data_IF_793749333420
#
_entry.id   IF_793749333420
#
_cell.length_a   1.000
_cell.length_b   1.000
_cell.length_c   1.000
_cell.angle_alpha   90.00
_cell.angle_beta   90.00
_cell.angle_gamma   90.00
#
_symmetry.space_group_name_H-M   'P 1'
#
loop_
_entity.id
_entity.type
_entity.pdbx_description
1 polymer ?
#
# COMPACT_ATOMS: atom_id res chain seq x y z
N UNK A 1 17.36 -22.74 51.27
CA UNK A 1 18.17 -23.62 50.62
C UNK A 1 16.57 -24.91 50.47
N UNK A 2 16.02 -24.53 49.68
CA UNK A 2 15.28 -25.33 49.01
C UNK A 2 15.20 -25.46 47.70
N UNK A 3 15.85 -26.40 46.79
CA UNK A 3 15.75 -26.27 45.52
C UNK A 3 14.23 -26.87 45.07
N UNK A 4 13.84 -25.71 44.33
CA UNK A 4 12.45 -26.43 43.47
C UNK A 4 12.76 -26.96 42.26
N UNK A 5 12.41 -28.18 41.75
CA UNK A 5 13.10 -28.98 40.32
C UNK A 5 11.63 -28.40 39.52
N UNK A 6 12.19 -28.49 38.16
CA UNK A 6 11.35 -28.27 37.27
C UNK A 6 11.45 -29.32 36.00
N UNK A 7 9.84 -29.76 36.50
CA UNK A 7 9.51 -30.33 35.32
C UNK A 7 9.43 -29.85 34.20
N UNK A 8 9.55 -30.58 32.91
CA UNK A 8 9.74 -30.63 31.24
C UNK A 8 7.92 -30.51 31.38
N UNK A 9 7.05 -29.70 30.58
CA UNK A 9 6.58 -29.01 30.00
C UNK A 9 6.36 -30.12 28.44
N UNK A 10 5.74 -31.15 28.00
CA UNK A 10 5.94 -31.48 26.72
C UNK A 10 4.86 -30.57 26.35
N UNK A 11 5.41 -29.67 25.31
CA UNK A 11 3.74 -28.82 24.04
C UNK A 11 3.49 -29.99 22.96
N UNK A 12 2.16 -30.25 23.08
CA UNK A 12 1.83 -30.94 22.07
C UNK A 12 0.64 -29.68 21.49
N UNK A 13 1.31 -30.00 19.85
CA UNK A 13 0.95 -28.35 19.49
C UNK A 13 -0.47 -28.62 18.90
N UNK A 14 -1.21 -29.70 19.12
CA UNK A 14 -2.57 -30.15 18.68
C UNK A 14 -3.82 -29.36 19.19
N UNK A 15 -3.37 -29.58 20.73
CA UNK A 15 -4.53 -28.43 21.70
C UNK A 15 -4.41 -26.93 21.68
N UNK A 16 -3.38 -26.31 21.22
CA UNK A 16 -4.04 -24.89 21.41
C UNK A 16 -4.61 -24.13 20.17
N UNK A 17 -4.71 -25.65 18.72
CA UNK A 17 -5.47 -24.92 18.04
C UNK A 17 -6.64 -24.85 18.14
N UNK A 18 -7.44 -26.49 18.87
CA UNK A 18 -8.46 -26.45 19.32
C UNK A 18 -9.53 -24.90 20.46
N UNK A 19 -8.47 -24.66 21.02
CA UNK A 19 -8.52 -23.12 22.23
C UNK A 19 -9.24 -21.49 21.50
N UNK A 20 -8.74 -21.88 20.57
CA UNK A 20 -8.86 -20.20 20.09
C UNK A 20 -9.70 -20.30 18.99
N UNK A 21 -10.45 -21.06 18.61
CA UNK A 21 -11.67 -21.27 17.43
C UNK A 21 -12.85 -21.34 18.38
N UNK A 22 -13.02 -21.53 19.72
CA UNK A 22 -14.54 -21.57 20.43
C UNK A 22 -15.06 -20.57 20.52
N UNK A 23 -13.95 -19.30 20.87
CA UNK A 23 -15.12 -18.27 21.07
C UNK A 23 -15.33 -17.44 20.11
N UNK A 24 -15.05 -17.52 18.76
CA UNK A 24 -15.70 -17.49 17.35
C UNK A 24 -17.09 -17.73 17.11
N UNK A 25 -17.32 -18.82 17.43
CA UNK A 25 -18.47 -19.56 17.22
C UNK A 25 -19.70 -19.40 18.36
N UNK A 26 -19.42 -18.87 19.36
CA UNK A 26 -20.82 -18.68 20.65
C UNK A 26 -21.35 -17.18 20.40
N UNK A 27 -20.45 -16.56 19.61
CA UNK A 27 -20.69 -15.05 19.54
C UNK A 27 -22.20 -14.55 18.77
N UNK A 28 -22.58 -15.86 17.66
CA UNK A 28 -23.13 -15.31 16.70
C UNK A 28 -24.34 -15.88 17.03
N UNK A 29 -25.29 -16.11 18.13
CA UNK A 29 -26.58 -16.64 18.48
C UNK A 29 -27.36 -15.98 19.29
N UNK A 30 -27.06 -14.35 19.65
CA UNK A 30 -27.80 -13.55 19.90
C UNK A 30 -27.60 -12.16 19.88
N UNK A 31 -28.52 -11.57 18.77
CA UNK A 31 -28.94 -10.24 18.48
C UNK A 31 -30.12 -10.38 17.50
N UNK A 32 -31.14 -10.97 17.28
CA UNK A 32 -32.13 -9.95 16.30
C UNK A 32 -33.21 -9.54 17.47
N UNK A 33 -33.31 -8.25 17.73
CA UNK A 33 -34.71 -7.63 17.98
C UNK A 33 -34.19 -5.99 17.46
N UNK A 34 -35.08 -5.79 16.79
CA UNK A 34 -35.26 -4.45 16.14
C UNK A 34 -35.83 -3.37 17.12
N UNK A 35 -35.27 -2.19 16.74
CA UNK A 35 -35.89 -0.74 17.40
C UNK A 35 -35.84 0.23 15.89
N UNK A 36 -37.08 0.37 15.18
CA UNK A 36 -36.57 1.43 14.11
C UNK A 36 -37.25 2.65 15.11
N UNK A 37 -36.48 3.78 14.98
CA UNK A 37 -36.53 4.81 15.74
C UNK A 37 -36.53 5.96 14.75
N UNK A 38 -37.65 6.12 14.18
CA UNK A 38 -37.85 7.23 13.01
C UNK A 38 -37.10 8.43 14.03
N UNK A 39 -36.29 9.54 13.28
CA UNK A 39 -35.63 10.57 13.62
C UNK A 39 -36.48 11.70 12.51
N UNK A 40 -37.36 12.38 13.03
CA UNK A 40 -37.83 13.82 12.14
C UNK A 40 -36.80 14.32 11.33
N UNK A 41 -36.34 14.54 10.27
CA UNK A 41 -35.68 15.65 9.95
C UNK A 41 -36.22 17.12 10.41
N UNK A 42 -35.16 17.55 11.08
CA UNK A 42 -35.17 19.36 11.44
C UNK A 42 -34.61 20.15 10.08
N UNK A 43 -35.23 20.62 8.94
CA UNK A 43 -34.71 21.44 8.01
C UNK A 43 -34.38 22.13 8.45
N UNK A 44 -33.24 22.56 8.86
CA UNK A 44 -32.39 24.27 9.54
C UNK A 44 -31.55 23.97 8.26
N UNK A 45 -32.40 25.47 7.53
CA UNK A 45 -31.74 26.41 6.87
C UNK A 45 -30.18 26.64 6.82
N UNK A 46 -29.44 26.46 7.24
CA UNK A 46 -27.55 26.78 7.17
C UNK A 46 -27.42 26.09 5.89
N UNK A 47 -26.62 27.12 4.72
CA UNK A 47 -26.09 27.00 3.46
C UNK A 47 -25.29 25.64 4.09
N UNK A 48 -25.08 24.54 3.70
CA UNK A 48 -24.22 23.49 3.87
C UNK A 48 -22.50 23.63 3.43
N UNK A 49 -21.71 23.79 3.98
CA UNK A 49 -20.29 24.66 3.85
C UNK A 49 -19.84 23.70 2.86
N UNK A 50 -19.70 23.80 1.82
CA UNK A 50 -18.54 23.48 0.70
C UNK A 50 -17.60 23.12 1.72
N UNK A 51 -16.91 21.82 1.35
CA UNK A 51 -15.79 21.29 1.84
C UNK A 51 -14.62 20.91 0.37
N UNK A 52 -13.30 21.39 0.94
CA UNK A 52 -12.44 20.86 -0.09
C UNK A 52 -12.43 19.18 -0.44
N UNK A 53 -12.83 18.28 -1.15
CA UNK A 53 -13.18 16.62 -1.74
C UNK A 53 -11.90 16.18 -1.00
N UNK A 54 -11.81 15.48 -0.34
CA UNK A 54 -10.49 14.11 0.29
C UNK A 54 -10.93 12.73 -0.89
N UNK A 55 -9.84 12.62 -1.15
CA UNK A 55 -9.53 11.65 -2.00
C UNK A 55 -8.33 10.36 -0.96
N UNK A 56 -8.61 9.53 -0.92
CA UNK A 56 -7.81 8.58 -0.27
C UNK A 56 -7.32 7.77 -0.78
N UNK A 57 -5.82 7.96 -1.60
CA UNK A 57 -5.13 6.49 -2.30
C UNK A 57 -4.41 5.62 -1.17
N UNK A 58 -4.85 4.18 -1.36
CA UNK A 58 -3.61 3.16 -0.29
C UNK A 58 -2.64 3.00 -0.91
N UNK A 59 -1.85 2.69 0.07
CA UNK A 59 -0.13 1.90 0.09
C UNK A 59 -0.57 0.30 -1.24
N UNK A 60 0.29 -0.33 -1.18
CA UNK A 60 0.40 -1.66 -1.44
C UNK A 60 0.10 -2.49 -0.89
N UNK A 61 -0.87 -3.36 -1.35
CA UNK A 61 -2.00 -4.13 -0.42
C UNK A 61 -2.89 -3.44 0.31
N UNK A 62 -3.41 -2.08 0.25
CA UNK A 62 -4.16 -1.26 0.96
C UNK A 62 -5.12 -1.48 0.70
N UNK A 63 -6.14 -1.81 -0.39
CA UNK A 63 -7.41 -2.33 -0.77
C UNK A 63 -7.19 -3.42 -1.43
N UNK A 64 -8.74 -3.77 -0.91
CA UNK A 64 -9.46 -5.30 -2.01
C UNK A 64 -9.20 -5.31 -3.42
N UNK A 65 -8.67 -6.75 -3.61
CA UNK A 65 -8.79 -7.49 -5.00
C UNK A 65 -9.41 -8.27 -5.04
N UNK A 66 -10.61 -8.27 -5.82
CA UNK A 66 -11.18 -9.44 -6.63
C UNK A 66 -10.68 -9.88 -7.80
N UNK A 67 -10.90 -11.95 -7.90
CA UNK A 67 -10.35 -12.09 -8.89
C UNK A 67 -11.71 -13.08 -9.64
N UNK A 68 -11.38 -13.29 -10.82
CA UNK A 68 -12.23 -14.68 -11.68
C UNK A 68 -11.38 -15.66 -12.37
N UNK A 69 -11.51 -16.34 -12.55
CA UNK A 69 -10.93 -17.77 -13.44
C UNK A 69 -11.90 -18.18 -14.31
N UNK A 70 -10.96 -17.71 -15.35
CA UNK A 70 -11.52 -18.29 -16.57
C UNK A 70 -10.94 -19.69 -17.09
N UNK A 71 -12.01 -20.39 -18.29
CA UNK A 71 -11.35 -22.09 -18.44
C UNK A 71 -10.25 -21.58 -19.01
N UNK A 72 -8.92 -20.78 -18.97
CA UNK A 72 -7.96 -21.06 -19.21
C UNK A 72 -7.09 -20.74 -18.18
N UNK A 73 -7.25 -21.17 -17.14
CA UNK A 73 -6.61 -20.94 -15.29
C UNK A 73 -6.32 -22.61 -15.68
N UNK A 74 -4.83 -22.55 -15.80
CA UNK A 74 -4.41 -24.16 -15.26
C UNK A 74 -3.67 -24.27 -14.10
N UNK A 75 -3.82 -24.99 -12.92
CA UNK A 75 -3.65 -24.61 -11.65
C UNK A 75 -2.10 -25.73 -11.43
N UNK A 76 -1.21 -25.15 -11.09
CA UNK A 76 0.16 -26.35 -10.69
C UNK A 76 -0.67 -27.81 -9.41
N UNK A 77 -1.47 -27.47 -8.99
CA UNK A 77 -1.50 -28.83 -8.04
C UNK A 77 -3.49 -29.21 -8.18
N UNK A 78 -3.60 -30.17 -7.87
CA UNK A 78 -4.87 -30.48 -7.61
C UNK A 78 -5.95 -29.72 -6.92
N UNK A 79 -4.98 -29.65 -5.82
CA UNK A 79 -6.12 -28.45 -4.46
C UNK A 79 -6.19 -27.51 -5.43
N UNK A 80 -5.67 -26.72 -5.98
CA UNK A 80 -5.81 -25.54 -6.71
C UNK A 80 -7.00 -25.72 -7.58
N UNK A 81 -7.09 -26.45 -8.12
CA UNK A 81 -8.14 -27.16 -9.63
C UNK A 81 -9.82 -27.40 -8.38
N UNK A 82 -9.59 -27.99 -7.38
CA UNK A 82 -10.94 -28.26 -6.79
C UNK A 82 -11.19 -27.00 -6.31
N UNK A 83 -10.04 -26.03 -5.51
CA UNK A 83 -10.98 -24.93 -4.80
C UNK A 83 -12.30 -24.22 -5.76
N UNK A 84 -11.86 -23.77 -6.88
CA UNK A 84 -12.83 -23.12 -7.74
C UNK A 84 -14.40 -23.93 -7.80
N UNK A 85 -14.25 -25.26 -7.97
CA UNK A 85 -15.26 -25.80 -7.86
C UNK A 85 -16.62 -25.39 -6.26
N UNK A 86 -15.87 -25.23 -5.29
CA UNK A 86 -16.12 -24.98 -3.91
C UNK A 86 -16.80 -23.70 -4.01
N UNK A 87 -16.37 -23.12 -4.91
CA UNK A 87 -16.86 -21.52 -4.80
C UNK A 87 -17.45 -20.87 -5.58
N UNK A 88 -18.34 -22.20 -6.85
CA UNK A 88 -18.68 -21.38 -7.78
C UNK A 88 -17.75 -21.38 -9.46
N UNK A 89 -17.71 -21.70 -10.72
CA UNK A 89 -17.28 -21.36 -11.43
C UNK A 89 -17.21 -20.24 -12.00
N UNK A 90 -16.59 -18.96 -12.92
CA UNK A 90 -16.68 -17.97 -13.36
C UNK A 90 -17.53 -16.85 -12.64
N UNK A 91 -17.44 -16.79 -10.78
CA UNK A 91 -17.45 -15.96 -10.19
C UNK A 91 -16.60 -14.76 -9.68
N UNK A 92 -16.67 -13.90 -9.42
CA UNK A 92 -15.96 -12.80 -8.62
C UNK A 92 -15.97 -13.31 -7.15
N UNK A 93 -14.63 -13.19 -7.05
CA UNK A 93 -14.22 -13.72 -5.43
C UNK A 93 -12.83 -12.54 -4.72
N UNK A 94 -13.34 -12.24 -3.62
CA UNK A 94 -12.01 -11.32 -3.13
C UNK A 94 -10.89 -12.88 -3.08
N UNK A 95 -9.75 -12.17 -3.71
CA UNK A 95 -8.24 -12.89 -3.76
C UNK A 95 -7.57 -12.22 -2.45
N UNK A 96 -7.20 -10.65 -2.05
CA UNK A 96 -6.97 -9.82 -1.44
C UNK A 96 -7.86 -9.60 -0.66
N UNK A 97 -7.68 -9.35 0.83
CA UNK A 97 -7.67 -10.19 1.48
C UNK A 97 -8.06 -11.36 1.81
N UNK A 98 -7.60 -12.52 1.76
CA UNK A 98 -8.69 -13.69 2.24
C UNK A 98 -8.10 -14.58 3.45
N UNK A 99 -7.76 -14.27 4.68
CA UNK A 99 -6.98 -15.10 5.57
C UNK A 99 -7.12 -16.67 5.46
N UNK A 100 -8.16 -17.26 4.51
CA UNK A 100 -8.57 -18.59 4.50
C UNK A 100 -7.39 -19.43 3.54
N UNK A 101 -6.79 -18.76 2.25
CA UNK A 101 -6.50 -19.22 1.18
C UNK A 101 -4.67 -18.69 1.22
N UNK A 102 -4.45 -17.84 2.87
CA UNK A 102 -2.92 -17.78 3.07
C UNK A 102 -2.44 -18.59 3.44
N UNK A 103 -3.22 -19.63 4.25
CA UNK A 103 -2.46 -20.33 4.93
C UNK A 103 -2.33 -22.32 4.31
N UNK A 104 -1.27 -22.93 4.71
CA UNK A 104 -1.49 -24.12 3.79
C UNK A 104 -3.00 -25.09 4.23
N UNK A 105 -2.85 -25.96 2.85
CA UNK A 105 -2.42 -26.08 1.96
C UNK A 105 -3.16 -24.83 0.60
N UNK A 106 -3.13 -23.91 0.45
CA UNK A 106 -3.48 -22.98 -0.25
C UNK A 106 -2.87 -21.78 -0.57
N UNK A 107 -1.85 -21.56 0.36
CA UNK A 107 -1.00 -20.64 0.11
C UNK A 107 -0.26 -20.59 -1.18
N UNK A 108 0.25 -21.65 -1.71
CA UNK A 108 0.51 -22.07 -3.00
C UNK A 108 -0.64 -21.77 -4.38
N UNK A 109 -1.86 -21.73 -3.83
CA UNK A 109 -2.81 -21.46 -4.89
C UNK A 109 -2.99 -20.09 -4.86
N UNK A 110 -2.82 -19.44 -4.03
CA UNK A 110 -2.82 -17.64 -3.52
C UNK A 110 -1.84 -17.25 -4.38
N UNK A 111 -0.76 -17.62 -3.85
CA UNK A 111 0.44 -16.78 -4.81
C UNK A 111 0.44 -17.10 -6.21
N UNK A 112 0.04 -18.43 -6.84
CA UNK A 112 -0.15 -18.66 -8.42
C UNK A 112 -1.08 -17.51 -8.89
N UNK A 113 -2.38 -17.08 -8.38
CA UNK A 113 -3.57 -16.50 -8.75
C UNK A 113 -2.86 -14.87 -8.33
N UNK A 114 -2.01 -14.60 -7.96
CA UNK A 114 -1.49 -13.20 -7.27
C UNK A 114 -0.08 -13.06 -8.24
N UNK A 115 -0.01 -13.69 -9.05
CA UNK A 115 1.44 -13.40 -9.70
C UNK A 115 0.76 -12.93 -10.97
N UNK A 116 2.19 -11.73 -11.30
CA UNK A 116 2.20 -10.99 -12.86
C UNK A 116 3.11 -12.19 -13.79
N UNK A 117 2.79 -11.49 -14.58
CA UNK A 117 3.92 -12.01 -15.68
C UNK A 117 4.44 -10.79 -16.64
N UNK A 118 5.80 -10.73 -16.94
CA UNK A 118 5.96 -9.70 -17.63
C UNK A 118 5.99 -10.19 -19.29
N UNK A 119 5.60 -9.84 -20.34
CA UNK A 119 5.47 -9.66 -21.74
C UNK A 119 6.19 -9.07 -22.18
N UNK A 120 7.46 -9.77 -22.63
CA UNK A 120 8.61 -8.84 -23.35
C UNK A 120 8.16 -8.10 -24.65
N UNK A 121 7.25 -9.04 -25.32
CA UNK A 121 6.55 -8.14 -26.47
C UNK A 121 5.67 -7.11 -26.81
N UNK A 122 4.93 -7.26 -25.57
CA UNK A 122 4.23 -6.64 -25.27
C UNK A 122 4.41 -5.37 -24.35
N UNK A 123 6.23 -5.35 -23.74
CA UNK A 123 7.06 -4.90 -22.88
C UNK A 123 5.59 -4.11 -21.62
N UNK A 124 5.01 -4.67 -21.35
CA UNK A 124 3.94 -4.65 -20.02
C UNK A 124 3.91 -6.10 -19.20
N UNK A 125 3.17 -5.85 -18.10
CA UNK A 125 2.84 -6.78 -17.27
C UNK A 125 1.15 -7.27 -17.31
N UNK A 126 1.60 -8.69 -17.07
CA UNK A 126 -0.08 -9.20 -17.17
C UNK A 126 -0.54 -10.28 -16.07
N UNK A 127 -1.61 -10.53 -16.04
CA UNK A 127 -1.81 -11.35 -14.98
C UNK A 127 -1.53 -12.65 -15.66
N UNK A 128 -1.51 -13.74 -14.46
CA UNK A 128 -1.58 -15.38 -14.72
C UNK A 128 -2.16 -15.81 -15.18
N UNK A 129 -1.95 -16.86 -16.65
CA UNK A 129 -3.27 -16.79 -17.77
C UNK A 129 -4.55 -17.77 -17.11
N UNK A 130 -5.49 -17.00 -17.62
CA UNK A 130 -6.78 -17.31 -17.07
C UNK A 130 -7.11 -17.00 -15.61
N UNK A 131 -6.63 -15.49 -15.30
CA UNK A 131 -6.68 -15.13 -14.07
C UNK A 131 -7.22 -13.61 -14.88
N UNK A 132 -8.35 -13.35 -13.92
CA UNK A 132 -8.83 -11.25 -14.39
C UNK A 132 -8.73 -11.24 -13.15
N UNK A 133 -9.11 -9.78 -12.86
CA UNK A 133 -8.48 -9.35 -11.60
C UNK A 133 -9.61 -7.74 -11.97
N UNK A 134 -10.52 -7.54 -10.77
CA UNK A 134 -10.99 -5.99 -10.66
C UNK A 134 -10.37 -5.50 -9.48
N UNK A 135 -10.71 -4.36 -9.28
CA UNK A 135 -10.99 -3.69 -8.22
C UNK A 135 -12.18 -3.01 -7.99
N UNK A 136 -13.18 -3.37 -6.95
CA UNK A 136 -14.58 -2.84 -6.95
C UNK A 136 -14.33 -1.41 -5.96
N UNK A 137 -15.46 -0.89 -6.43
CA UNK A 137 -16.11 0.51 -5.50
C UNK A 137 -15.02 1.52 -5.52
N UNK A 138 -14.76 1.59 -6.74
CA UNK A 138 -13.89 2.80 -7.25
C UNK A 138 -14.50 4.44 -6.97
N UNK A 139 -14.29 4.85 -5.92
CA UNK A 139 -14.73 6.33 -5.51
C UNK A 139 -15.19 6.44 -4.29
N UNK A 140 -15.41 4.97 -3.92
CA UNK A 140 -15.84 4.55 -2.38
C UNK A 140 -14.44 4.19 -1.37
N UNK A 141 -15.07 3.98 -0.54
CA UNK A 141 -13.69 3.74 0.83
C UNK A 141 -13.67 2.74 1.38
N UNK A 142 -14.94 2.32 0.97
CA UNK A 142 -15.42 0.54 1.61
C UNK A 142 -14.02 -0.35 1.46
N UNK A 143 -13.75 -0.97 0.38
CA UNK A 143 -12.31 -1.36 0.02
C UNK A 143 -11.16 -1.06 0.64
N UNK A 144 -11.11 0.01 1.31
CA UNK A 144 -9.73 0.82 2.02
C UNK A 144 -9.55 1.14 3.41
N UNK A 145 -11.24 0.48 3.76
CA UNK A 145 -11.65 0.87 5.06
C UNK A 145 -10.97 -0.34 5.85
N UNK A 146 -11.33 -1.59 5.51
CA UNK A 146 -10.91 -3.23 5.94
C UNK A 146 -10.54 -4.10 5.06
N UNK A 147 -9.61 -4.78 5.07
CA UNK A 147 -9.19 -5.79 3.77
C UNK A 147 -9.94 -6.93 3.77
N UNK A 148 -10.42 -7.33 4.68
CA UNK A 148 -11.63 -8.15 4.94
C UNK A 148 -12.68 -7.76 6.12
N UNK A 149 -13.70 -7.56 5.31
CA UNK A 149 -14.98 -7.00 5.88
C UNK A 149 -15.67 -7.81 6.89
N UNK A 150 -15.18 -8.99 6.88
CA UNK A 150 -15.99 -9.86 7.92
C UNK A 150 -14.94 -10.15 9.27
N UNK A 151 -13.60 -9.65 9.40
CA UNK A 151 -12.33 -9.42 10.33
C UNK A 151 -12.12 -7.77 10.48
N UNK A 152 -12.84 -7.03 10.79
CA UNK A 152 -12.37 -5.78 10.38
C UNK A 152 -11.70 -5.18 11.40
N UNK A 153 -12.14 -6.15 12.73
CA UNK A 153 -10.78 -5.70 14.23
C UNK A 153 -9.64 -6.56 13.56
N UNK A 154 -8.99 -6.95 12.80
CA UNK A 154 -7.82 -7.04 12.66
C UNK A 154 -7.47 -6.88 11.24
N UNK A 155 -8.25 -6.83 10.39
CA UNK A 155 -7.93 -5.89 8.95
C UNK A 155 -8.26 -4.80 8.72
N UNK A 156 -8.70 -4.01 9.55
CA UNK A 156 -8.48 -2.53 9.51
C UNK A 156 -7.40 -1.59 8.55
N UNK A 157 -7.32 -0.87 7.89
CA UNK A 157 -6.34 -0.41 7.26
C UNK A 157 -6.99 1.19 6.98
N UNK A 158 -7.56 2.23 6.31
CA UNK A 158 -7.99 3.27 6.23
C UNK A 158 -8.84 3.95 7.22
N UNK A 159 -9.50 2.77 7.73
CA UNK A 159 -10.97 2.98 8.27
C UNK A 159 -11.09 4.29 9.37
N UNK A 160 -9.90 3.42 10.45
CA UNK A 160 -9.68 5.45 11.58
C UNK A 160 -9.94 6.27 11.00
N UNK A 161 -8.58 6.31 9.91
CA UNK A 161 -8.62 7.94 9.03
C UNK A 161 -9.83 8.36 8.47
N UNK A 162 -10.39 7.64 7.62
CA UNK A 162 -11.85 7.99 7.17
C UNK A 162 -12.88 8.24 8.23
N UNK A 163 -13.14 7.35 9.24
CA UNK A 163 -14.18 7.95 10.08
C UNK A 163 -13.18 9.17 11.15
N UNK A 164 -12.08 9.37 10.81
CA UNK A 164 -12.14 10.92 12.05
C UNK A 164 -12.45 11.46 10.61
N UNK A 165 -11.94 11.67 9.40
CA UNK A 165 -12.37 13.10 8.38
C UNK A 165 -14.08 12.94 8.81
N UNK A 166 -14.78 11.64 8.54
CA UNK A 166 -16.42 11.83 8.68
C UNK A 166 -16.92 12.45 9.84
N UNK A 167 -16.50 12.18 11.10
CA UNK A 167 -16.06 13.11 12.28
C UNK A 167 -16.05 14.40 12.47
N UNK A 168 -15.30 14.86 11.02
CA UNK A 168 -15.10 16.22 10.87
C UNK A 168 -15.75 17.00 9.64
N UNK A 169 -17.25 16.32 9.80
CA UNK A 169 -18.18 16.33 8.66
C UNK A 169 -17.97 16.26 7.47
N UNK A 170 -16.95 15.48 6.58
CA UNK A 170 -16.95 14.58 5.23
C UNK A 170 -17.89 13.51 5.08
N UNK A 171 -18.50 13.45 3.89
CA UNK A 171 -19.59 12.60 3.82
C UNK A 171 -18.69 11.44 2.66
N UNK A 172 -19.16 10.09 2.72
CA UNK A 172 -18.69 9.33 1.76
C UNK A 172 -19.12 9.60 0.56
N UNK A 173 -19.10 9.32 -0.82
CA UNK A 173 -19.24 9.48 -1.71
C UNK A 173 -19.82 11.28 -2.12
N UNK A 174 -19.89 12.13 -1.46
CA UNK A 174 -19.82 13.50 -1.29
C UNK A 174 -18.48 14.39 -1.30
N UNK A 175 -17.92 14.47 -0.34
CA UNK A 175 -16.83 15.13 0.01
C UNK A 175 -15.71 14.16 0.18
N UNK A 176 -15.96 12.59 0.49
CA UNK A 176 -15.40 11.70 0.80
C UNK A 176 -15.18 10.47 -0.34
N UNK A 177 -13.92 9.92 -0.94
CA UNK A 177 -14.10 9.48 -1.74
C UNK A 177 -12.77 8.44 -1.24
N UNK A 178 -12.45 7.00 -2.53
CA UNK A 178 -11.59 6.13 -1.97
C UNK A 178 -11.05 5.68 -3.75
N UNK A 179 -9.61 5.52 -3.90
CA UNK A 179 -8.75 5.19 -5.42
C UNK A 179 -8.42 4.01 -4.87
N UNK A 180 -9.02 3.08 -5.16
CA UNK A 180 -8.41 1.83 -4.65
C UNK A 180 -8.03 1.34 -6.24
N UNK A 181 -6.60 0.40 -6.01
CA UNK A 181 -6.16 0.04 -7.36
C UNK A 181 -5.56 -1.67 -7.06
N UNK A 182 -5.05 -1.92 -8.51
CA UNK A 182 -4.38 -3.73 -8.19
C UNK A 182 -2.77 -2.87 -8.06
N UNK A 183 -2.66 -3.18 -6.92
CA UNK A 183 -1.29 -2.79 -6.29
C UNK A 183 -0.23 -3.62 -6.53
N UNK A 184 -0.66 -4.72 -7.42
CA UNK A 184 0.77 -5.79 -8.46
C UNK A 184 1.34 -4.72 -9.00
N UNK A 185 0.35 -3.68 -9.63
CA UNK A 185 1.21 -2.96 -10.69
C UNK A 185 1.78 -2.12 -10.42
N UNK A 186 2.74 -1.44 -11.49
CA UNK A 186 3.49 -0.41 -11.41
C UNK A 186 3.29 0.32 -12.26
N UNK A 187 3.80 1.49 -12.30
CA UNK A 187 3.71 2.33 -13.72
C UNK A 187 5.61 2.21 -14.32
N UNK A 188 5.54 2.45 -15.53
CA UNK A 188 6.60 2.14 -16.52
C UNK A 188 7.01 3.94 -17.02
N UNK A 189 7.98 3.83 -17.05
CA UNK A 189 8.90 5.22 -17.07
C UNK A 189 8.68 5.74 -18.65
N UNK A 190 8.75 6.86 -19.29
CA UNK A 190 8.53 7.03 -20.26
C UNK A 190 8.72 6.53 -21.38
N UNK A 191 7.79 6.18 -22.90
CA UNK A 191 8.55 5.30 -23.38
C UNK A 191 7.89 3.78 -23.53
N UNK A 192 7.43 3.14 -22.23
CA UNK A 192 7.16 1.95 -22.14
C UNK A 192 5.54 2.10 -21.64
N UNK A 193 4.81 0.76 -21.94
CA UNK A 193 3.77 0.43 -21.73
C UNK A 193 3.27 0.75 -20.57
N UNK A 194 1.71 0.75 -19.87
CA UNK A 194 1.64 0.45 -18.84
C UNK A 194 0.11 0.67 -18.34
N UNK A 195 -0.60 -0.21 -18.49
CA UNK A 195 -2.11 0.04 -19.76
C UNK A 195 -2.95 -0.03 -17.92
N UNK A 196 -2.19 -1.08 -17.01
CA UNK A 196 -3.09 -1.49 -15.80
C UNK A 196 -3.01 0.04 -14.99
N UNK A 197 -1.86 0.12 -14.76
CA UNK A 197 -1.55 1.54 -13.72
C UNK A 197 -1.66 2.74 -14.73
N UNK A 198 -1.49 3.05 -15.72
CA UNK A 198 -2.13 4.46 -16.73
C UNK A 198 -3.43 4.41 -16.66
N UNK A 199 -4.20 3.58 -17.32
CA UNK A 199 -5.62 3.48 -16.71
C UNK A 199 -6.00 3.70 -15.18
N UNK A 200 -5.61 3.37 -14.62
CA UNK A 200 -5.59 3.76 -13.09
C UNK A 200 -5.50 5.10 -12.77
N UNK A 201 -4.19 5.93 -13.47
CA UNK A 201 -3.90 7.14 -13.43
C UNK A 201 -5.73 8.09 -13.90
N UNK A 202 -5.58 7.56 -15.50
CA UNK A 202 -6.73 8.06 -15.92
C UNK A 202 -7.85 7.94 -15.18
N UNK A 203 -8.46 7.01 -14.64
CA UNK A 203 -9.40 6.60 -13.46
C UNK A 203 -9.59 8.09 -12.45
N UNK A 204 -8.35 7.16 -11.51
CA UNK A 204 -7.78 8.97 -10.61
C UNK A 204 -8.14 10.34 -10.92
N UNK A 205 -7.69 10.86 -12.26
CA UNK A 205 -7.74 11.80 -12.59
C UNK A 205 -9.39 12.47 -13.02
N UNK A 206 -10.37 11.55 -13.76
CA UNK A 206 -11.61 11.51 -13.28
C UNK A 206 -12.58 11.83 -12.10
N UNK A 207 -11.83 10.63 -10.99
CA UNK A 207 -12.38 10.85 -10.05
C UNK A 207 -11.98 12.68 -9.26
N UNK A 208 -10.87 12.90 -9.50
CA UNK A 208 -10.19 14.43 -9.10
C UNK A 208 -11.35 15.28 -9.81
N UNK A 209 -11.45 14.97 -10.80
CA UNK A 209 -12.31 16.18 -11.74
C UNK A 209 -13.99 16.07 -10.98
N UNK A 210 -14.74 15.14 -10.89
CA UNK A 210 -15.98 14.98 -10.76
C UNK A 210 -16.17 14.85 -9.16
N UNK A 211 -15.10 14.71 -8.37
CA UNK A 211 -15.03 14.91 -6.90
C UNK A 211 -15.16 17.25 -6.78
N UNK A 212 -14.39 17.33 -7.70
CA UNK A 212 -14.19 18.98 -7.20
C UNK A 212 -15.38 19.23 -8.24
N UNK A 213 -16.23 19.20 -9.13
CA UNK A 213 -17.55 19.56 -9.59
C UNK A 213 -18.79 18.84 -8.76
N UNK A 214 -18.40 17.78 -7.90
CA UNK A 214 -19.44 17.99 -7.04
C UNK A 214 -19.54 18.68 -5.65
N UNK A 215 -18.25 19.21 -5.47
CA UNK A 215 -18.08 20.41 -4.20
C UNK A 215 -17.97 21.72 -4.52
N UNK A 216 -18.38 22.25 -6.23
CA UNK A 216 -18.68 23.63 -6.02
C UNK A 216 -17.78 24.17 -6.87
N UNK A 217 -16.48 23.19 -7.30
CA UNK A 217 -15.61 23.89 -8.05
C UNK A 217 -14.43 23.72 -6.83
N UNK A 218 -14.34 23.25 -6.06
CA UNK A 218 -13.23 23.24 -4.78
C UNK A 218 -12.55 22.28 -5.06
N UNK A 219 -11.21 22.60 -5.13
CA UNK A 219 -10.09 21.79 -5.58
C UNK A 219 -9.88 20.87 -4.42
N UNK A 220 -9.47 19.41 -5.06
CA UNK A 220 -9.38 17.82 -4.32
C UNK A 220 -7.89 17.98 -3.20
N UNK A 221 -7.96 17.83 -1.90
CA UNK A 221 -7.31 17.06 -1.37
C UNK A 221 -7.04 15.59 -1.49
N UNK A 222 -5.22 15.37 -2.38
CA UNK A 222 -5.01 14.41 -2.39
C UNK A 222 -4.58 13.84 -0.80
N UNK A 223 -4.87 12.81 0.11
CA UNK A 223 -4.41 11.89 0.85
C UNK A 223 -4.22 10.73 0.65
N UNK A 224 -2.67 10.69 0.47
CA UNK A 224 -2.00 9.30 -0.55
C UNK A 224 -1.06 8.56 0.71
N UNK A 225 -1.09 7.25 0.86
CA UNK A 225 -0.76 6.58 1.93
C UNK A 225 0.37 5.67 1.14
N UNK A 226 1.67 5.68 1.79
CA UNK A 226 2.71 4.92 1.05
C UNK A 226 3.17 4.63 -0.42
N UNK A 227 3.21 3.39 -1.23
CA UNK A 227 2.97 3.41 -2.32
C UNK A 227 2.01 4.55 -3.39
N UNK A 228 0.87 5.24 -2.45
CA UNK A 228 -0.04 5.55 -3.11
C UNK A 228 0.21 7.20 -3.32
N UNK A 229 1.27 7.59 -2.73
CA UNK A 229 1.92 8.65 -2.57
C UNK A 229 3.03 8.76 -4.12
N UNK A 230 3.54 7.63 -4.73
CA UNK A 230 4.12 7.64 -5.53
C UNK A 230 3.17 7.97 -7.12
N UNK A 231 2.17 6.82 -7.31
CA UNK A 231 1.18 7.17 -7.96
C UNK A 231 0.43 8.78 -8.00
N UNK A 232 0.06 8.92 -7.19
CA UNK A 232 -0.11 10.65 -6.51
C UNK A 232 0.78 11.80 -7.68
N UNK A 233 1.89 11.31 -7.17
CA UNK A 233 3.00 12.25 -7.87
C UNK A 233 3.61 12.07 -9.19
N UNK A 234 2.72 11.00 -9.94
CA UNK A 234 3.01 10.46 -11.37
C UNK A 234 1.71 10.70 -12.07
N UNK A 235 0.42 11.02 -11.06
CA UNK A 235 -0.67 12.12 -11.31
C UNK A 235 -0.25 13.18 -12.23
N UNK A 236 0.09 13.98 -11.16
CA UNK A 236 0.51 15.44 -11.18
C UNK A 236 1.47 15.77 -12.14
N UNK A 237 2.85 14.76 -11.99
CA UNK A 237 3.87 15.10 -12.87
C UNK A 237 3.36 14.85 -14.33
N UNK A 238 2.39 13.95 -14.45
CA UNK A 238 1.79 13.71 -16.18
C UNK A 238 0.69 14.80 -16.57
N UNK A 239 -0.05 15.47 -15.28
CA UNK A 239 -0.84 16.28 -16.08
C UNK A 239 -0.65 17.59 -16.02
N UNK A 240 -1.04 18.16 -17.07
CA UNK A 240 -0.82 20.00 -17.32
C UNK A 240 -0.97 20.73 -16.42
N UNK A 241 0.09 21.91 -15.97
CA UNK A 241 0.16 22.89 -14.92
C UNK A 241 -1.28 23.41 -14.57
N UNK A 242 -2.09 23.67 -15.27
CA UNK A 242 -3.60 24.58 -15.71
C UNK A 242 -4.33 23.47 -14.96
N UNK A 243 -4.27 22.06 -15.47
CA UNK A 243 -5.19 21.03 -14.62
C UNK A 243 -5.29 20.64 -13.16
N UNK A 244 -3.71 20.97 -12.77
CA UNK A 244 -2.97 20.63 -11.37
C UNK A 244 -3.59 21.92 -10.71
N UNK A 245 -3.64 23.20 -10.77
CA UNK A 245 -3.92 24.36 -10.58
C UNK A 245 -5.46 24.45 -10.37
N UNK A 246 -6.30 23.86 -11.29
CA UNK A 246 -7.18 23.68 -11.25
C UNK A 246 -8.09 22.80 -10.19
N UNK A 247 -7.45 21.17 -10.25
CA UNK A 247 -8.06 20.41 -9.50
C UNK A 247 -7.99 20.01 -8.34
N UNK A 248 -6.72 20.75 -7.94
CA UNK A 248 -5.55 19.98 -6.40
C UNK A 248 -5.31 21.04 -5.59
N UNK A 249 -5.68 20.88 -4.13
CA UNK A 249 -5.45 22.22 -3.39
C UNK A 249 -4.29 21.53 -2.71
N UNK A 250 -4.20 20.35 -2.59
CA UNK A 250 -2.74 20.07 -1.52
C UNK A 250 -2.43 18.71 -1.97
N UNK A 251 -1.55 18.26 -1.84
CA UNK A 251 -1.09 16.27 -1.57
C UNK A 251 -0.44 16.20 -0.22
N UNK A 252 -1.22 15.36 0.36
CA UNK A 252 -0.89 14.78 2.13
C UNK A 252 -0.28 13.73 1.56
N UNK A 253 1.11 13.28 2.43
CA UNK A 253 1.05 11.86 2.08
C UNK A 253 1.75 11.95 3.57
N UNK A 254 1.87 10.15 3.77
CA UNK A 254 1.66 9.06 4.65
C UNK A 254 2.65 8.35 4.56
N UNK A 255 3.90 8.91 4.73
CA UNK A 255 5.15 7.89 5.29
C UNK A 255 5.13 6.89 3.37
N UNK A 256 5.77 8.09 2.62
CA UNK A 256 5.72 7.70 1.25
C UNK A 256 7.22 6.96 0.68
N UNK A 257 7.65 6.39 0.37
CA UNK A 257 8.74 5.65 0.11
C UNK A 257 9.32 6.12 -1.19
N UNK A 258 9.70 7.24 -1.44
CA UNK A 258 10.23 8.17 -2.28
C UNK A 258 11.37 7.36 -2.93
N UNK A 259 11.85 6.91 -2.17
CA UNK A 259 13.26 6.19 -2.48
C UNK A 259 13.74 4.77 -2.49
N UNK A 260 12.37 4.34 -2.41
CA UNK A 260 12.45 2.87 -2.31
C UNK A 260 12.37 2.35 -0.53
N UNK A 261 12.45 0.91 -0.47
CA UNK A 261 12.84 0.45 0.90
C UNK A 261 14.08 -0.71 1.31
N UNK A 262 14.85 -0.59 1.52
CA UNK A 262 15.66 -2.21 2.21
C UNK A 262 14.85 -2.99 2.56
N UNK A 263 14.17 -3.16 2.94
CA UNK A 263 12.98 -4.15 3.27
C UNK A 263 12.58 -5.15 1.96
N UNK A 264 12.17 -3.87 0.86
CA UNK A 264 12.29 -4.57 -0.22
C UNK A 264 13.05 -5.75 -1.19
N UNK A 265 14.18 -4.77 -0.51
CA UNK A 265 15.18 -6.35 -0.53
C UNK A 265 15.39 -7.72 -0.21
N UNK A 266 14.98 -7.75 0.96
CA UNK A 266 15.04 -8.64 1.84
C UNK A 266 13.54 -9.72 0.95
N UNK A 267 12.56 -9.20 0.57
CA UNK A 267 11.53 -9.47 0.35
C UNK A 267 11.65 -10.62 -1.05
N UNK A 268 12.62 -10.05 -1.52
CA UNK A 268 13.16 -10.35 -3.26
C UNK A 268 14.01 -11.42 -3.00
N UNK A 269 14.50 -11.05 -1.49
CA UNK A 269 15.97 -12.36 -1.22
C UNK A 269 15.46 -13.87 -0.51
N UNK A 270 14.35 -13.00 -0.01
CA UNK A 270 13.68 -14.24 0.83
C UNK A 270 12.47 -14.92 0.77
N UNK A 271 11.45 -13.81 0.51
CA UNK A 271 10.23 -13.19 0.92
C UNK A 271 9.76 -12.96 2.16
N UNK A 272 8.74 -12.30 2.29
CA UNK A 272 8.24 -11.51 3.35
C UNK A 272 6.62 -11.88 3.69
N UNK A 273 6.43 -12.51 5.05
CA UNK A 273 4.99 -12.88 5.53
C UNK A 273 4.12 -11.91 5.41
N UNK A 274 4.59 -10.71 5.53
CA UNK A 274 3.90 -9.49 6.26
C UNK A 274 3.38 -9.80 7.67
N UNK A 275 3.97 -10.51 8.27
CA UNK A 275 3.48 -10.65 9.99
C UNK A 275 2.69 -11.64 9.80
N UNK A 276 1.59 -11.99 8.77
CA UNK A 276 0.78 -12.96 8.48
C UNK A 276 1.28 -14.49 9.42
N UNK A 277 0.65 -15.10 10.53
CA UNK A 277 1.38 -16.56 11.08
C UNK A 277 1.57 -17.75 9.94
N UNK A 278 2.29 -19.11 10.10
CA UNK A 278 1.93 -20.07 9.58
C UNK A 278 2.23 -19.78 7.89
N UNK A 279 2.49 -18.93 7.24
CA UNK A 279 2.51 -18.54 5.71
C UNK A 279 4.13 -18.84 5.81
N UNK A 280 4.39 -19.70 5.04
CA UNK A 280 5.52 -20.12 4.49
C UNK A 280 6.24 -18.86 3.73
N UNK A 281 7.50 -17.90 3.73
CA UNK A 281 7.65 -16.70 2.96
C UNK A 281 8.48 -17.27 1.58
N UNK A 282 9.09 -18.52 1.40
CA UNK A 282 9.61 -19.14 0.42
C UNK A 282 8.27 -19.56 -0.88
N UNK A 283 7.21 -19.71 -0.36
CA UNK A 283 5.79 -20.14 -1.40
C UNK A 283 5.67 -18.79 -2.28
N UNK A 284 5.63 -17.42 -0.97
CA UNK A 284 5.24 -16.22 -1.54
C UNK A 284 6.44 -15.59 -2.10
N UNK A 285 7.32 -15.68 -2.03
CA UNK A 285 8.58 -14.92 -2.84
C UNK A 285 8.30 -14.56 -3.95
N UNK A 286 7.72 -15.96 -5.05
CA UNK A 286 7.58 -16.08 -6.72
C UNK A 286 6.86 -14.39 -6.54
N UNK A 287 5.39 -14.90 -5.89
CA UNK A 287 4.56 -13.85 -6.04
C UNK A 287 4.65 -12.37 -5.75
N UNK A 288 5.98 -12.40 -4.50
CA UNK A 288 6.02 -11.02 -4.20
C UNK A 288 7.07 -10.50 -5.54
N UNK A 289 8.00 -11.26 -5.91
CA UNK A 289 9.14 -10.82 -6.71
C UNK A 289 8.36 -10.31 -8.72
N UNK A 290 7.03 -10.98 -8.61
CA UNK A 290 6.32 -10.69 -9.70
C UNK A 290 5.73 -9.30 -9.93
N UNK A 291 5.47 -8.91 -8.35
CA UNK A 291 4.54 -7.65 -8.88
C UNK A 291 5.68 -6.68 -9.16
N UNK A 292 5.32 -5.59 -10.45
CA UNK A 292 6.16 -4.28 -10.88
C UNK A 292 6.40 -3.51 -9.74
N UNK A 293 4.93 -3.28 -9.48
CA UNK A 293 5.16 -2.26 -8.00
C UNK A 293 6.02 -2.06 -6.64
N UNK A 294 6.38 -3.88 -6.64
CA UNK A 294 7.63 -4.03 -5.60
C UNK A 294 9.06 -3.66 -6.60
N UNK A 295 9.25 -3.91 -8.00
CA UNK A 295 10.30 -3.40 -8.21
C UNK A 295 10.83 -1.99 -8.21
N UNK A 296 9.21 -1.20 -8.17
CA UNK A 296 9.85 0.11 -8.37
C UNK A 296 9.93 0.40 -7.00
N UNK A 297 9.38 -0.33 -6.03
CA UNK A 297 9.87 0.31 -4.53
C UNK A 297 11.46 -0.39 -3.91
N UNK A 298 12.47 -0.79 -4.57
CA UNK A 298 13.55 -0.88 -4.41
C UNK A 298 14.52 0.18 -4.69
N UNK A 299 15.04 -0.05 -3.35
CA UNK A 299 16.25 1.09 -2.76
C UNK A 299 16.81 1.87 -4.20
N UNK A 300 16.78 3.14 -4.39
CA UNK A 300 17.10 3.85 -5.33
C UNK A 300 18.51 4.22 -4.91
N UNK A 301 19.59 4.84 -5.96
CA UNK A 301 20.87 4.69 -6.38
C UNK A 301 20.86 6.31 -5.16
N UNK A 302 19.54 7.31 -5.84
CA UNK A 302 19.60 8.87 -5.62
C UNK A 302 20.13 8.87 -3.83
N UNK A 303 19.65 7.89 -3.42
CA UNK A 303 19.06 7.62 -1.84
C UNK A 303 20.30 7.28 -1.12
N UNK A 304 20.67 6.12 -1.40
CA UNK A 304 21.03 4.71 -0.77
C UNK A 304 23.06 5.20 -1.17
N UNK A 305 23.27 5.09 -2.56
CA UNK A 305 24.40 5.40 -3.77
C UNK A 305 24.64 4.29 -3.44
N UNK A 306 26.09 4.20 -2.80
CA UNK A 306 27.25 3.35 -2.55
C UNK A 306 27.15 2.15 -1.13
N UNK A 307 25.87 2.84 0.11
CA UNK A 307 25.78 2.32 0.99
C UNK A 307 25.56 0.77 0.73
N UNK A 308 26.13 -0.05 1.72
CA UNK A 308 26.27 -1.60 1.59
C UNK A 308 24.62 -1.93 2.17
N UNK A 309 23.56 -2.39 1.39
CA UNK A 309 22.60 -3.14 1.65
C UNK A 309 22.62 -4.11 2.49
N UNK A 310 23.01 -5.17 1.38
CA UNK A 310 23.24 -6.59 1.73
C UNK A 310 24.63 -7.19 1.69
N UNK A 311 24.92 -8.15 2.30
CA UNK A 311 26.10 -8.61 2.23
C UNK A 311 25.58 -10.39 1.75
N UNK A 312 26.16 -11.44 1.70
CA UNK A 312 25.98 -12.37 0.96
C UNK A 312 27.39 -13.40 0.71
N UNK A 313 27.52 -13.45 1.99
CA UNK A 313 29.18 -14.47 2.37
C UNK A 313 28.73 -15.84 0.94
N UNK A 314 27.69 -16.75 0.95
CA UNK A 314 27.74 -17.54 -0.05
C UNK A 314 28.07 -16.92 -1.69
N UNK A 315 28.08 -15.47 -2.27
CA UNK A 315 28.65 -15.12 -3.47
C UNK A 315 29.86 -14.85 -3.26
N UNK A 316 30.44 -14.43 -1.98
CA UNK A 316 31.49 -13.52 -1.18
C UNK A 316 31.22 -12.32 -2.37
N UNK A 317 29.80 -11.38 -1.96
CA UNK A 317 29.69 -9.54 -2.57
C UNK A 317 28.85 -9.08 -1.83
N UNK A 318 28.69 -7.92 -1.79
CA UNK A 318 28.14 -6.67 -1.76
C UNK A 318 27.05 -5.72 -2.54
N UNK A 319 25.75 -5.79 -1.74
CA UNK A 319 24.97 -4.96 -2.94
C UNK A 319 24.43 -3.59 -2.54
N UNK A 320 24.77 -2.93 -3.03
CA UNK A 320 23.69 -1.32 -2.77
C UNK A 320 22.94 -0.73 -3.93
N UNK A 321 22.41 0.13 -4.03
CA UNK A 321 21.22 0.76 -4.60
C UNK A 321 21.58 0.49 -6.07
N UNK A 322 23.17 0.69 -6.20
CA UNK A 322 23.64 1.07 -7.82
C UNK A 322 24.13 -0.62 -8.43
N UNK A 323 23.95 -1.58 -7.51
CA UNK A 323 24.20 -2.87 -8.70
C UNK A 323 23.06 -4.07 -7.99
N UNK A 324 21.72 -3.07 -8.00
CA UNK A 324 20.26 -4.03 -7.63
C UNK A 324 20.30 -4.96 -9.09
N UNK A 325 20.89 -4.47 -10.02
CA UNK A 325 20.83 -5.57 -10.99
C UNK A 325 21.18 -6.68 -11.01
N UNK A 326 22.58 -6.89 -10.39
CA UNK A 326 23.01 -8.23 -10.18
C UNK A 326 22.37 -8.68 -9.01
N UNK A 327 22.10 -7.97 -7.39
CA UNK A 327 21.27 -8.68 -6.85
C UNK A 327 20.08 -9.79 -7.33
N UNK A 328 19.75 -8.66 -8.27
CA UNK A 328 17.97 -9.57 -8.51
C UNK A 328 18.91 -11.20 -9.67
N UNK A 329 19.99 -11.20 -10.32
CA UNK A 329 20.56 -11.79 -10.79
C UNK A 329 20.81 -13.12 -9.95
N UNK A 330 21.56 -12.65 -8.81
CA UNK A 330 22.05 -13.60 -7.89
C UNK A 330 21.21 -14.41 -7.36
N UNK A 331 19.83 -13.51 -6.54
CA UNK A 331 19.05 -14.11 -5.92
C UNK A 331 18.15 -14.85 -6.97
N UNK A 332 18.36 -15.61 -7.84
CA UNK A 332 18.02 -15.95 -9.17
C UNK A 332 16.22 -15.92 -9.70
N UNK A 333 16.23 -14.19 -9.82
CA UNK A 333 15.47 -13.65 -10.40
C UNK A 333 15.52 -13.02 -11.50
N UNK A 334 16.51 -13.39 -12.44
CA UNK A 334 16.95 -12.62 -13.96
C UNK A 334 15.74 -11.97 -14.64
N UNK A 335 14.93 -12.98 -14.71
CA UNK A 335 13.51 -12.26 -15.85
C UNK A 335 13.28 -10.58 -15.10
N UNK A 336 13.19 -10.34 -14.01
CA UNK A 336 12.81 -8.86 -13.25
C UNK A 336 14.21 -7.86 -13.47
N UNK A 337 15.21 -8.17 -14.26
CA UNK A 337 16.11 -7.48 -14.37
C UNK A 337 16.09 -6.22 -15.45
N UNK A 338 15.06 -6.30 -16.61
CA UNK A 338 15.03 -6.00 -17.83
C UNK A 338 13.76 -4.73 -17.22
N UNK A 339 13.13 -5.40 -16.91
CA UNK A 339 11.95 -4.54 -16.02
C UNK A 339 12.33 -3.73 -15.29
N UNK A 340 12.92 -4.08 -14.18
CA UNK A 340 13.33 -3.25 -13.34
C UNK A 340 14.18 -1.96 -13.85
N UNK A 341 15.20 -2.45 -14.58
CA UNK A 341 16.32 -1.34 -15.11
C UNK A 341 15.74 -0.73 -16.18
N UNK A 342 14.54 -0.86 -17.27
CA UNK A 342 13.81 -0.08 -17.98
C UNK A 342 12.65 0.73 -17.85
N UNK A 343 12.08 -0.15 -16.89
CA UNK A 343 10.86 0.72 -16.78
C UNK A 343 10.56 1.07 -15.26
N UNK A 344 11.06 0.54 -13.71
CA UNK A 344 10.71 0.73 -12.83
C UNK A 344 12.03 1.79 -12.19
N UNK A 345 13.16 1.52 -12.40
CA UNK A 345 14.34 2.40 -12.19
C UNK A 345 14.25 3.46 -12.52
N UNK A 346 13.97 4.13 -13.45
CA UNK A 346 13.86 6.02 -13.83
C UNK A 346 12.84 6.11 -13.25
N UNK A 347 11.76 5.66 -12.81
CA UNK A 347 10.87 6.41 -11.61
C UNK A 347 11.33 6.60 -10.42
N UNK A 348 12.05 5.91 -10.12
CA UNK A 348 12.68 6.53 -8.87
C UNK A 348 13.94 7.29 -8.53
N UNK A 349 14.90 6.97 -9.57
CA UNK A 349 15.85 8.18 -9.90
C UNK A 349 15.44 9.87 -10.12
N UNK A 350 14.39 9.67 -11.25
CA UNK A 350 13.92 10.97 -11.17
C UNK A 350 12.49 11.17 -10.43
N UNK A 351 12.39 12.37 -9.46
CA UNK A 351 11.39 12.32 -8.59
C UNK A 351 11.36 13.65 -8.99
N UNK A 352 9.92 14.18 -9.93
CA UNK A 352 9.49 15.06 -10.60
C UNK A 352 9.05 16.10 -9.01
N UNK A 353 9.03 17.50 -9.34
CA UNK A 353 8.02 18.45 -8.59
C UNK A 353 6.96 18.29 -8.71
N UNK A 354 6.08 18.10 -7.83
CA UNK A 354 4.72 17.46 -7.75
C UNK A 354 3.90 19.40 -8.61
N UNK A 355 4.31 20.06 -8.62
CA UNK A 355 3.69 21.94 -9.06
C UNK A 355 2.57 21.75 -8.08
N UNK A 356 2.08 21.37 -7.07
CA UNK A 356 1.27 22.07 -5.89
C UNK A 356 1.85 21.58 -4.32
N UNK A 357 1.22 22.20 -3.90
CA UNK A 357 1.16 22.84 -2.12
C UNK A 357 1.47 20.85 -1.76
N UNK A 358 2.18 20.32 -1.44
CA UNK A 358 2.49 19.03 -0.26
C UNK A 358 2.81 19.36 0.86
N UNK A 359 2.38 18.11 1.74
CA UNK A 359 2.49 17.73 3.11
C UNK A 359 3.12 16.74 3.42
N UNK A 360 4.25 16.39 3.94
CA UNK A 360 5.05 14.74 4.05
C UNK A 360 4.28 14.59 5.61
N UNK A 361 3.90 13.82 6.05
CA UNK A 361 3.36 13.13 7.56
C UNK A 361 5.01 11.92 7.40
N UNK A 362 5.37 12.07 7.93
CA UNK A 362 6.60 10.78 8.18
C UNK A 362 6.90 10.16 9.85
N UNK A 363 6.61 8.91 9.56
CA UNK A 363 6.74 8.07 10.85
C UNK A 363 8.69 8.14 10.54
N UNK A 364 9.06 8.15 12.35
CA UNK A 364 10.30 8.43 12.91
C UNK A 364 10.76 7.98 13.59
N UNK A 365 12.12 7.14 14.21
CA UNK A 365 12.41 6.87 15.03
C UNK A 365 11.85 5.01 16.13
N UNK A 366 11.48 4.56 14.53
CA UNK A 366 10.91 2.92 14.44
C UNK A 366 12.64 2.33 13.81
N UNK A 367 12.43 0.88 14.68
CA UNK A 367 13.65 0.22 14.30
C UNK A 367 13.50 -0.43 12.53
N UNK A 368 14.14 0.26 11.91
CA UNK A 368 13.92 0.10 10.55
C UNK A 368 14.90 -0.79 9.45
N UNK A 369 14.56 -1.79 8.70
CA UNK A 369 15.81 -2.51 8.49
C UNK A 369 16.84 -1.87 7.46
N UNK A 370 17.92 -2.07 7.54
CA UNK A 370 19.08 -0.91 6.73
C UNK A 370 19.88 -1.60 6.33
N UNK A 371 20.74 -3.19 6.91
CA UNK A 371 20.96 -3.43 5.69
C UNK A 371 20.66 -5.19 6.19
N UNK A 372 21.47 -6.07 5.43
CA UNK A 372 21.19 -7.87 5.67
C UNK A 372 22.35 -8.35 5.20
N UNK A 373 22.25 -9.10 6.29
CA UNK A 373 23.71 -9.89 6.04
C UNK A 373 22.69 -11.82 5.61
N UNK A 374 23.72 -12.22 4.49
CA UNK A 374 22.99 -13.68 4.07
C UNK A 374 24.24 -14.81 4.29
N UNK A 375 24.31 -15.81 4.88
CA UNK A 375 25.16 -16.48 5.36
C UNK A 375 25.77 -17.69 4.27
N UNK A 376 26.44 -18.48 4.50
CA UNK A 376 27.06 -19.64 3.39
C UNK A 376 25.67 -20.73 2.87
N UNK A 377 24.54 -20.42 3.30
CA UNK A 377 23.65 -21.33 3.23
C UNK A 377 22.76 -20.52 2.16
N UNK A 378 23.02 -19.24 1.66
CA UNK A 378 22.37 -18.15 0.83
C UNK A 378 21.11 -17.56 1.15
N UNK A 379 20.37 -16.95 0.06
CA UNK A 379 19.61 -16.35 0.23
C UNK A 379 17.92 -17.10 0.48
N UNK A 380 17.56 -18.28 0.29
CA UNK A 380 16.80 -19.11 0.68
C UNK A 380 16.41 -19.16 2.05
N UNK A 381 17.79 -19.67 2.53
CA UNK A 381 17.54 -19.04 4.69
C UNK A 381 17.00 -18.33 5.33
N UNK A 382 17.11 -16.90 4.65
CA UNK A 382 17.18 -16.20 5.41
C UNK A 382 18.30 -15.49 5.28
N UNK A 383 18.22 -14.27 6.10
CA UNK A 383 19.62 -13.25 6.50
C UNK A 383 19.53 -14.06 8.28
N UNK A 384 21.32 -14.45 8.29
CA UNK A 384 22.19 -14.58 9.47
C UNK A 384 21.62 -12.99 10.70
N UNK A 385 21.63 -11.87 9.53
CA UNK A 385 21.90 -10.87 10.70
C UNK A 385 21.27 -9.85 10.00
N UNK A 386 20.25 -8.64 10.27
CA UNK A 386 19.63 -7.71 10.22
C UNK A 386 20.56 -6.62 11.23
N UNK A 387 20.92 -5.56 10.54
CA UNK A 387 21.26 -4.40 10.95
C UNK A 387 19.76 -3.31 10.95
N UNK A 388 19.68 -2.41 11.87
CA UNK A 388 18.62 -1.71 12.04
C UNK A 388 18.78 -0.11 12.18
N UNK A 389 18.33 0.70 11.42
CA UNK A 389 18.36 1.92 11.27
C UNK A 389 17.27 2.53 11.76
N UNK A 390 17.33 4.25 11.75
CA UNK A 390 15.88 5.02 11.44
C UNK A 390 14.93 5.08 10.38
N UNK A 391 13.72 4.86 10.77
CA UNK A 391 12.71 5.00 9.38
C UNK A 391 11.17 4.82 10.68
N UNK A 392 10.19 4.48 9.75
CA UNK A 392 8.93 3.84 10.21
C UNK A 392 8.97 1.99 10.46
N UNK A 393 9.58 1.47 10.59
CA UNK A 393 9.45 0.17 10.85
C UNK A 393 9.38 -0.26 9.63
N UNK A 394 9.40 0.13 8.34
CA UNK A 394 9.32 -0.15 6.77
C UNK A 394 10.29 0.76 5.78
N UNK A 395 9.93 1.48 6.14
CA UNK A 395 10.44 2.75 4.85
C UNK A 395 11.83 3.15 5.60
N UNK A 396 12.73 3.05 5.19
CA UNK A 396 14.19 4.24 5.98
C UNK A 396 13.98 5.64 6.04
N UNK A 397 13.98 6.17 6.92
CA UNK A 397 14.10 7.65 7.56
C UNK A 397 15.09 8.63 5.92
N UNK A 398 15.77 8.23 5.27
CA UNK A 398 16.55 8.68 4.13
C UNK A 398 15.71 8.45 2.72
N UNK A 399 14.96 7.79 3.00
CA UNK A 399 14.11 7.69 1.39
C UNK A 399 12.35 8.30 1.63
N UNK A 400 12.37 8.38 3.18
CA UNK A 400 11.05 9.49 3.44
C UNK A 400 11.28 10.83 3.28
N UNK A 401 12.64 11.68 3.32
CA UNK A 401 12.84 12.18 3.67
C UNK A 401 13.92 13.47 2.70
N UNK A 402 14.94 11.83 2.10
CA UNK A 402 15.65 12.49 1.39
C UNK A 402 15.38 12.92 0.54
N UNK A 403 14.76 12.30 -0.68
CA UNK A 403 14.53 12.95 -1.86
C UNK A 403 13.71 14.01 -1.71
N UNK A 404 12.79 14.57 -1.15
CA UNK A 404 12.00 15.27 -1.00
C UNK A 404 12.45 16.43 -0.92
N UNK A 405 13.83 16.90 -0.10
CA UNK A 405 14.84 18.06 -0.09
C UNK A 405 15.03 18.84 -1.49
N UNK A 406 14.69 18.09 -2.72
CA UNK A 406 15.08 18.98 -3.93
C UNK A 406 14.25 19.47 -4.16
N UNK A 407 12.82 19.01 -3.83
CA UNK A 407 11.66 20.23 -3.81
C UNK A 407 11.56 21.79 -2.84
N UNK A 408 12.11 21.42 -1.92
CA UNK A 408 12.70 22.57 -0.82
C UNK A 408 13.49 23.77 -1.58
N UNK A 409 14.34 23.42 -2.52
CA UNK A 409 15.27 24.25 -3.25
C UNK A 409 14.32 25.33 -4.09
N UNK A 410 13.29 24.41 -4.96
CA UNK A 410 12.81 25.23 -5.58
C UNK A 410 11.84 25.96 -4.89
N UNK A 411 11.85 27.75 -6.04
CA UNK A 411 10.83 28.79 -5.30
C UNK A 411 9.51 28.87 -5.08
N UNK A 412 9.48 27.74 -6.15
CA UNK A 412 7.69 27.59 -6.91
C UNK A 412 6.85 26.72 -5.98
N UNK A 413 7.48 25.72 -5.03
CA UNK A 413 7.38 24.52 -4.66
C UNK A 413 6.96 24.42 -2.97
N UNK A 414 5.77 25.04 -2.53
CA UNK A 414 5.27 24.22 -1.38
C UNK A 414 5.62 23.35 -0.54
N UNK A 415 6.67 22.95 0.19
CA UNK A 415 6.91 21.88 1.13
C UNK A 415 6.69 21.44 2.49
N UNK A 416 6.43 20.86 3.04
CA UNK A 416 6.07 21.01 4.83
C UNK A 416 6.48 19.39 4.91
N UNK A 417 7.34 19.51 5.51
CA UNK A 417 7.46 18.06 6.47
C UNK A 417 7.06 17.98 7.83
N UNK A 418 6.13 17.01 8.13
CA UNK A 418 6.26 16.76 9.75
C UNK A 418 6.46 15.20 10.14
N UNK A 419 7.38 15.25 10.97
CA UNK A 419 8.07 14.53 11.42
C UNK A 419 7.47 13.73 12.82
N UNK A 420 6.86 12.65 12.96
CA UNK A 420 6.38 12.00 13.67
C UNK A 420 6.61 10.81 14.98
N UNK A 421 7.49 10.83 16.01
CA UNK A 421 8.16 9.73 16.90
C UNK A 421 7.34 9.01 17.21
N UNK A 422 8.22 7.80 16.82
CA UNK A 422 7.76 6.54 17.19
C UNK A 422 6.70 5.90 16.45
N UNK A 423 5.95 7.03 15.11
CA UNK A 423 5.19 6.38 14.67
C UNK A 423 5.22 5.01 13.81
N UNK A 424 4.80 4.17 13.58
CA UNK A 424 5.00 3.09 12.40
C UNK A 424 4.05 3.39 10.99
N UNK A 425 5.08 3.00 9.89
CA UNK A 425 4.52 2.81 8.58
C UNK A 425 2.72 2.56 8.61
N UNK A 426 2.29 1.54 9.15
CA UNK A 426 0.60 1.32 9.23
C UNK A 426 -0.10 2.24 10.50
N UNK A 427 0.83 2.58 10.93
CA UNK A 427 0.53 3.07 12.63
C UNK A 427 -0.50 4.68 12.12
N UNK A 428 0.67 5.26 11.23
CA UNK A 428 0.21 6.71 10.45
C UNK A 428 -1.67 6.66 10.52
N UNK A 429 -1.76 5.59 10.17
CA UNK A 429 -3.69 5.74 9.96
C UNK A 429 -4.29 5.81 10.62
N UNK A 430 -3.78 5.12 12.12
CA UNK A 430 -4.63 5.57 13.03
C UNK A 430 -3.85 6.04 14.81
N UNK A 431 -2.46 6.24 14.29
CA UNK A 431 -2.13 7.25 15.47
C UNK A 431 -3.42 8.19 15.70
N UNK A 432 -3.15 8.54 17.09
CA UNK A 432 -4.05 9.83 17.19
C UNK A 432 -3.32 11.44 17.06
N UNK A 433 -1.80 11.09 17.08
CA UNK A 433 -0.96 12.05 16.37
C UNK A 433 -0.98 12.64 15.60
N UNK A 434 -0.72 11.34 14.43
CA UNK A 434 -0.76 11.38 13.08
C UNK A 434 -2.09 12.14 13.05
N UNK A 435 -3.06 11.77 13.05
CA UNK A 435 -4.84 11.59 12.85
C UNK A 435 -4.85 13.21 13.11
N UNK A 436 -4.94 13.69 13.97
CA UNK A 436 -4.64 14.89 14.25
C UNK A 436 -3.96 16.15 13.50
N UNK A 437 -2.64 15.68 13.11
CA UNK A 437 -1.97 16.76 12.28
C UNK A 437 -2.66 16.50 11.17
N UNK A 438 -3.08 15.37 10.39
CA UNK A 438 -3.55 15.33 9.08
C UNK A 438 -5.48 16.21 9.28
N UNK A 439 -5.97 15.89 10.63
CA UNK A 439 -7.06 17.07 10.41
C UNK A 439 -6.90 18.47 10.59
N UNK A 440 -6.21 18.73 11.17
CA UNK A 440 -5.66 20.24 11.61
C UNK A 440 -5.16 20.70 9.87
N UNK A 441 -4.26 19.90 9.30
CA UNK A 441 -4.52 20.95 7.84
C UNK A 441 -5.33 20.50 6.63
N UNK A 442 -6.31 19.38 6.89
CA UNK A 442 -7.19 19.86 5.79
C UNK A 442 -8.36 20.59 7.01
N UNK A 443 -8.55 20.86 7.64
CA UNK A 443 -9.24 21.92 8.75
C UNK A 443 -8.84 23.64 8.46
N UNK A 444 -7.83 23.64 8.06
CA UNK A 444 -6.54 24.98 7.82
C UNK A 444 -7.17 24.98 6.36
N UNK A 445 -7.46 24.16 5.36
CA UNK A 445 -7.30 24.43 4.57
C UNK A 445 -8.82 24.76 3.89
N UNK A 446 -9.67 24.26 5.20
CA UNK A 446 -11.11 24.51 4.38
C UNK A 446 -11.67 25.89 5.12
N UNK A 447 -11.00 26.34 6.31
CA UNK A 447 -10.88 27.72 6.80
C UNK A 447 -10.06 29.16 5.67
N UNK A 448 -8.91 28.47 5.56
CA UNK A 448 -8.95 30.03 4.31
C UNK A 448 -9.56 29.65 3.30
N UNK A 449 -10.76 28.99 2.54
CA UNK A 449 -11.51 29.14 1.21
C UNK A 449 -12.65 29.84 2.30
N UNK A 450 -13.08 29.93 3.29
CA UNK A 450 -14.05 30.64 3.42
C UNK A 450 -13.94 32.30 3.78
N UNK A 451 -12.53 32.58 4.10
CA UNK A 451 -12.44 33.54 4.64
C UNK A 451 -11.99 34.72 2.83
N UNK A 452 -11.31 34.04 1.71
CA UNK A 452 -11.37 34.56 0.68
C UNK A 452 -12.72 34.60 0.16
N UNK A 453 -13.62 33.57 0.24
CA UNK A 453 -15.23 34.31 -0.42
C UNK A 453 -15.92 35.28 0.05
N UNK A 454 -15.37 36.05 1.33
CA UNK A 454 -15.64 37.13 2.17
C UNK A 454 -15.40 38.55 1.37
N UNK A 455 -14.26 38.50 1.06
CA UNK A 455 -13.45 39.29 0.79
C UNK A 455 -13.44 40.29 -1.09
N UNK A 456 -14.34 38.53 -1.69
CA UNK A 456 -14.90 39.07 -3.18
C UNK A 456 -16.37 39.69 -3.30
N UNK A 457 -17.00 39.58 -1.71
CA UNK A 457 -18.17 40.21 -2.43
C UNK A 457 -18.33 41.61 -1.71
#
# INVERSE_FOLDING_TARGET
>A
MHIVEALPMERNPRRVVVLLLLPALAAMLSLSSCCASSSSAVVGGGGQQLLHPVILIPGSGGNQLEARLTDDYRPSSLTCRVWPLVRGRGGWFRMWFEPSVVVAPLTRCFAERMMLYYDADADDYRNAPGVETRVSDFGSTSTLRYLDPTLKLLTGYMDTLATTLEKAGYEEGQSLFGAPYDFRYGLAAPGHPSRVGGAYLDRLRLLVESACAANGGRRAILVAHSLGGLYALQLLARAPPAWRAAHVERLLTLSSPWGGAVEIMRTFASGNTLGVPFVNASLIRAEQRSSESNLWLLPTPKVFGNTTLVVSERHNRTYSAKNVTQFLQDIGFADGVEPYRARTRPLGEVLPEPGVPVTCLVGTGVDTVESLVYGEDGFDAGPVKVVYGDGDGTVNLASLVGPIKAWSDSPTQVLDVVELPKVSHMGILKDKTALQQILRIVQSINLNATSTSHQST
#
